data_IF_669978488474
#
_entry.id   IF_669978488474
#
_cell.length_a   1.000
_cell.length_b   1.000
_cell.length_c   1.000
_cell.angle_alpha   90.00
_cell.angle_beta   90.00
_cell.angle_gamma   90.00
#
_symmetry.space_group_name_H-M   'P 1'
#
loop_
_entity.id
_entity.type
_entity.pdbx_description
1 polymer ?
#
# COMPACT_ATOMS: atom_id res chain seq x y z
N UNK A 1 3.86 20.17 -9.48
CA UNK A 1 2.47 19.92 -9.64
C UNK A 1 1.75 19.09 -8.55
N UNK A 2 0.68 19.73 -8.06
CA UNK A 2 0.01 19.14 -6.30
C UNK A 2 -0.75 18.09 -7.31
N UNK A 3 -1.28 17.74 -8.61
CA UNK A 3 -1.61 16.86 -9.07
C UNK A 3 -1.14 15.52 -9.20
N UNK A 4 -0.24 15.56 -9.40
CA UNK A 4 1.14 14.32 -9.45
C UNK A 4 1.43 14.19 -8.36
N UNK A 5 2.01 14.58 -7.72
CA UNK A 5 2.18 14.25 -6.10
C UNK A 5 1.58 14.05 -5.47
N UNK A 6 -0.08 14.21 -5.50
CA UNK A 6 -0.81 13.42 -4.67
C UNK A 6 -1.40 12.41 -5.39
N UNK A 7 -0.72 12.23 -6.60
CA UNK A 7 -1.10 10.40 -7.34
C UNK A 7 0.19 9.62 -6.99
N UNK A 8 0.95 10.39 -6.96
CA UNK A 8 2.18 9.80 -6.36
C UNK A 8 2.23 8.75 -4.89
N UNK A 9 1.76 10.10 -3.97
CA UNK A 9 1.05 9.94 -2.55
C UNK A 9 0.32 8.51 -2.43
N UNK A 10 -0.41 8.59 -2.90
CA UNK A 10 -1.23 7.46 -3.43
C UNK A 10 -1.31 6.28 -3.61
N UNK A 11 0.01 6.26 -4.80
CA UNK A 11 0.37 4.78 -5.12
C UNK A 11 1.20 4.43 -4.07
N UNK A 12 2.02 5.38 -3.46
CA UNK A 12 3.08 4.69 -2.39
C UNK A 12 2.13 3.76 -1.16
N UNK A 13 1.16 5.06 -1.22
CA UNK A 13 0.25 4.05 0.02
C UNK A 13 -0.78 3.03 -0.55
N UNK A 14 -0.70 2.63 -1.70
CA UNK A 14 -1.63 1.45 -2.05
C UNK A 14 -0.36 0.21 -1.72
N UNK A 15 0.59 1.00 -2.12
CA UNK A 15 1.61 0.04 -2.18
C UNK A 15 1.74 -0.73 -1.01
N UNK A 16 1.72 0.17 0.25
CA UNK A 16 2.02 -0.04 1.69
C UNK A 16 0.89 -0.83 2.08
N UNK A 17 -0.45 -0.15 1.27
CA UNK A 17 -1.22 -1.03 1.84
C UNK A 17 -1.43 -2.41 1.50
N UNK A 18 -1.10 -3.00 0.16
CA UNK A 18 -0.77 -3.96 -0.19
C UNK A 18 -0.11 -5.33 0.64
N UNK A 19 1.35 -4.55 0.94
CA UNK A 19 2.98 -5.00 1.84
C UNK A 19 2.05 -5.57 3.27
N UNK A 20 1.22 -4.97 3.77
CA UNK A 20 0.43 -5.35 4.92
C UNK A 20 -0.92 -6.63 4.81
N UNK A 21 -1.38 -6.29 3.64
CA UNK A 21 -2.19 -7.31 3.49
C UNK A 21 -1.43 -8.56 3.76
N UNK A 22 -0.75 -8.83 2.54
CA UNK A 22 0.29 -9.60 2.52
C UNK A 22 0.72 -10.53 3.55
N UNK A 23 1.34 -9.47 4.47
CA UNK A 23 1.48 -9.68 5.36
C UNK A 23 0.82 -10.31 6.59
N UNK A 24 -0.21 -9.82 6.86
CA UNK A 24 -1.40 -10.31 7.74
C UNK A 24 -1.89 -11.53 7.13
N UNK A 25 -2.07 -11.47 6.07
CA UNK A 25 -2.64 -13.02 5.19
C UNK A 25 -1.83 -14.16 5.64
N UNK A 26 -0.51 -13.80 5.66
CA UNK A 26 0.79 -14.75 5.94
C UNK A 26 1.04 -15.65 7.27
N UNK A 27 0.05 -14.71 8.29
CA UNK A 27 -0.34 -14.44 9.43
C UNK A 27 -1.15 -15.40 9.86
N UNK A 28 -2.50 -15.55 9.53
CA UNK A 28 -3.42 -15.59 9.09
C UNK A 28 -3.51 -17.39 8.98
N UNK A 29 -2.70 -17.71 7.72
CA UNK A 29 -2.68 -19.07 7.34
C UNK A 29 -1.95 -19.69 8.54
N UNK A 30 -1.82 -19.45 9.87
CA UNK A 30 -1.47 -20.54 10.28
C UNK A 30 -1.79 -21.53 11.16
#
# INVERSE_FOLDING_TARGET
>A
DEKQFLANQAKALQTQLEEIQKRQKELDTE
#
